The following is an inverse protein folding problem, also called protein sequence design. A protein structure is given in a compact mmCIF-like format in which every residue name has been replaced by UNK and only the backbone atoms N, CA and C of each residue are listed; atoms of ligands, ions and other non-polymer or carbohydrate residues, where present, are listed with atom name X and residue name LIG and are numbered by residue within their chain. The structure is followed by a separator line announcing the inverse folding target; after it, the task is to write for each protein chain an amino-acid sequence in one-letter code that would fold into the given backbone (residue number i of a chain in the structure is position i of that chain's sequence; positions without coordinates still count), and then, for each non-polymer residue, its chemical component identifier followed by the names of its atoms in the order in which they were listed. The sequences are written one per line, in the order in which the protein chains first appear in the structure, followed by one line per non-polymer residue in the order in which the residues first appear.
data_IF_913589773612
#
_entry.id   IF_913589773612
#
_cell.length_a   1.000
_cell.length_b   1.000
_cell.length_c   1.000
_cell.angle_alpha   90.00
_cell.angle_beta   90.00
_cell.angle_gamma   90.00
#
_symmetry.space_group_name_H-M   'P 1'
#
loop_
_entity.id
_entity.type
_entity.pdbx_description
1 polymer ?
#
# COMPACT_ATOMS: atom_id res chain seq x y z
N UNK A 1 5.30 6.43 -1.01
CA UNK A 1 5.95 6.85 -2.76
C UNK A 1 7.18 6.77 -3.09
N UNK A 2 7.28 6.55 -3.97
CA UNK A 2 9.15 6.52 -4.63
C UNK A 2 9.57 8.49 -5.13
N UNK A 3 10.38 8.96 -4.58
CA UNK A 3 10.89 10.28 -5.45
C UNK A 3 10.57 9.64 -6.75
N UNK A 4 10.44 9.26 -7.41
CA UNK A 4 10.72 8.97 -8.89
C UNK A 4 9.08 8.65 -9.54
N UNK A 5 8.68 8.21 -8.87
CA UNK A 5 7.01 8.19 -9.03
C UNK A 5 6.43 9.42 -9.52
N UNK A 6 7.24 10.60 -10.03
CA UNK A 6 6.57 11.53 -10.60
C UNK A 6 6.38 11.43 -11.68
N UNK A 7 6.94 11.14 -12.68
CA UNK A 7 6.40 10.69 -14.03
C UNK A 7 5.46 9.56 -14.15
N UNK A 8 5.10 8.85 -12.75
CA UNK A 8 3.59 7.88 -13.31
C UNK A 8 2.86 8.49 -12.66
N UNK A 9 1.93 9.41 -13.73
CA UNK A 9 0.64 10.10 -12.99
C UNK A 9 -0.22 8.84 -12.37
N UNK A 10 -0.89 9.09 -11.38
CA UNK A 10 -1.65 8.69 -10.58
C UNK A 10 -3.32 9.58 -10.72
N UNK A 11 -3.77 8.95 -11.62
CA UNK A 11 -5.17 9.43 -11.28
C UNK A 11 -5.92 8.49 -9.97
N UNK A 12 -6.44 9.64 -9.49
CA UNK A 12 -6.53 9.38 -8.07
C UNK A 12 -7.95 8.18 -7.75
N UNK A 13 -8.55 7.31 -9.19
CA UNK A 13 -9.68 6.33 -9.11
C UNK A 13 -8.57 5.07 -10.35
N UNK A 14 -7.76 3.91 -10.01
CA UNK A 14 -7.84 3.29 -10.59
C UNK A 14 -7.66 2.22 -9.58
N UNK A 15 -9.11 1.47 -9.72
CA UNK A 15 -8.48 -0.15 -9.40
C UNK A 15 -8.02 -0.59 -10.30
N UNK A 16 -6.73 -0.87 -9.70
CA UNK A 16 -5.79 -1.75 -10.60
C UNK A 16 -6.20 -2.86 -9.64
N UNK A 17 -6.45 -4.00 -10.25
CA UNK A 17 -6.31 -5.24 -9.88
C UNK A 17 -5.79 -6.05 -9.76
N UNK A 18 -5.18 -7.04 -8.81
CA UNK A 18 -3.88 -7.22 -7.86
C UNK A 18 -2.73 -7.41 -9.24
N UNK A 19 -1.74 -6.87 -8.61
CA UNK A 19 -0.58 -7.19 -9.47
C UNK A 19 -0.34 -5.64 -10.77
N UNK A 20 0.79 -4.47 -10.28
CA UNK A 20 1.57 -3.95 -11.27
C UNK A 20 1.53 -5.38 -12.50
N UNK A 21 0.33 -5.12 -13.59
CA UNK A 21 0.91 -5.82 -14.57
C UNK A 21 2.79 -6.05 -15.04
N UNK A 22 3.16 -7.41 -14.64
CA UNK A 22 4.31 -7.38 -14.95
C UNK A 22 4.30 -7.37 -16.51
N UNK A 23 4.70 -6.26 -16.99
CA UNK A 23 4.71 -6.06 -18.41
C UNK A 23 5.88 -6.70 -19.16
N UNK A 24 4.95 -8.06 -19.81
CA UNK A 24 6.25 -8.76 -20.28
C UNK A 24 7.23 -8.35 -20.75
N UNK A 25 8.40 -8.33 -20.32
CA UNK A 25 9.96 -7.88 -21.03
C UNK A 25 9.75 -8.33 -22.27
N UNK A 26 9.35 -9.24 -23.39
CA UNK A 26 9.49 -9.45 -24.54
C UNK A 26 8.36 -8.50 -25.54
N UNK A 27 7.48 -8.21 -24.99
CA UNK A 27 6.36 -7.41 -25.34
C UNK A 27 6.59 -5.70 -25.52
N UNK A 28 7.81 -5.02 -24.73
CA UNK A 28 8.02 -4.35 -24.78
C UNK A 28 8.99 -3.41 -25.53
N UNK A 29 8.47 -3.04 -26.84
CA UNK A 29 9.65 -2.22 -27.45
C UNK A 29 10.58 -1.22 -27.29
N UNK A 30 11.64 -0.97 -27.74
CA UNK A 30 12.58 -0.52 -27.36
C UNK A 30 12.17 1.24 -26.92
N UNK A 31 11.87 2.22 -27.22
CA UNK A 31 11.03 3.23 -26.62
C UNK A 31 10.90 3.30 -25.46
N UNK A 32 9.57 2.55 -24.78
CA UNK A 32 9.35 1.94 -23.61
C UNK A 32 10.35 1.48 -22.99
N UNK A 33 11.53 0.58 -23.04
CA UNK A 33 12.29 0.14 -22.90
C UNK A 33 13.48 0.69 -21.97
N UNK A 34 13.85 2.01 -23.07
CA UNK A 34 14.85 3.05 -22.82
C UNK A 34 14.34 3.93 -21.84
N UNK A 35 12.87 4.24 -21.81
CA UNK A 35 11.78 5.05 -20.78
C UNK A 35 11.92 4.11 -19.18
N UNK A 36 11.69 2.93 -19.76
CA UNK A 36 11.85 2.03 -17.97
C UNK A 36 12.58 1.97 -17.24
N UNK A 37 13.72 1.83 -18.62
CA UNK A 37 15.54 1.99 -17.82
C UNK A 37 15.76 3.71 -17.38
N UNK A 38 15.27 4.09 -17.83
CA UNK A 38 15.84 5.89 -17.30
C UNK A 38 14.58 6.29 -15.86
N UNK A 39 13.49 5.79 -15.98
CA UNK A 39 12.50 6.14 -15.17
C UNK A 39 11.78 5.34 -14.55
N UNK A 40 11.85 3.70 -14.83
CA UNK A 40 11.34 2.33 -13.53
C UNK A 40 9.94 2.39 -14.51
N UNK A 41 9.21 1.42 -13.41
CA UNK A 41 7.91 1.11 -13.82
C UNK A 41 6.81 2.01 -12.57
N UNK A 42 7.18 2.40 -11.65
CA UNK A 42 6.54 2.80 -10.96
C UNK A 42 6.92 1.77 -9.66
N UNK A 43 5.89 2.26 -8.60
CA UNK A 43 5.51 1.53 -7.30
C UNK A 43 4.78 0.18 -7.30
N UNK A 44 6.04 -0.94 -7.44
CA UNK A 44 5.46 -2.36 -7.79
C UNK A 44 4.63 -2.50 -6.31
N UNK A 45 4.17 -1.93 -5.11
CA UNK A 45 3.20 -1.78 -3.72
C UNK A 45 2.48 -0.61 -4.01
N UNK A 46 1.66 -0.50 -4.89
CA UNK A 46 0.77 0.77 -5.03
C UNK A 46 -0.47 0.70 -4.14
N UNK A 47 -0.55 -0.94 -4.51
CA UNK A 47 -1.80 -1.13 -3.96
C UNK A 47 -1.89 -2.05 -2.33
N UNK A 48 -0.86 -1.49 -1.73
CA UNK A 48 -0.11 -2.37 -0.95
C UNK A 48 -1.41 -2.19 0.47
N UNK A 49 -1.61 -0.47 0.84
CA UNK A 49 -2.63 0.01 2.09
C UNK A 49 -3.65 -1.30 1.56
N UNK A 50 -4.42 -1.12 0.62
CA UNK A 50 -5.46 -1.84 0.11
C UNK A 50 -5.73 -3.02 0.67
N UNK A 51 -4.65 -3.66 0.25
CA UNK A 51 -4.38 -4.92 0.46
C UNK A 51 -3.55 -5.77 2.07
N UNK A 52 -3.53 -4.62 2.87
CA UNK A 52 -3.32 -4.99 4.30
C UNK A 52 -4.80 -4.89 5.16
N UNK A 53 -5.38 -3.67 4.73
CA UNK A 53 -6.62 -3.76 5.03
C UNK A 53 -8.01 -4.66 4.84
N UNK A 54 -7.53 -5.15 3.73
CA UNK A 54 -8.56 -6.40 3.10
C UNK A 54 -8.42 -7.59 4.00
N UNK A 55 -6.78 -8.03 4.17
CA UNK A 55 -6.32 -9.17 5.05
C UNK A 55 -6.51 -8.91 6.23
N UNK A 56 -6.27 -7.62 6.97
CA UNK A 56 -6.78 -7.28 8.40
C UNK A 56 -8.48 -7.56 8.79
N UNK A 57 -8.97 -7.03 8.08
CA UNK A 57 -10.88 -7.51 7.86
C UNK A 57 -10.99 -8.46 7.61
N UNK A 58 -10.18 -9.69 7.16
CA UNK A 58 -10.43 -10.94 6.94
C UNK A 58 -10.09 -11.54 8.33
N UNK A 59 -8.94 -11.64 8.59
CA UNK A 59 -8.13 -11.97 9.77
C UNK A 59 -9.62 -11.37 11.21
N UNK A 60 -9.96 -10.31 11.20
CA UNK A 60 -10.65 -9.58 12.32
C UNK A 60 -12.23 -10.83 11.84
N UNK A 61 -12.87 -10.63 11.12
CA UNK A 61 -14.16 -11.54 10.82
C UNK A 61 -13.55 -13.31 11.09
N UNK A 62 -12.66 -13.30 10.83
CA UNK A 62 -11.85 -15.23 11.70
C UNK A 62 -12.28 -15.00 12.85
N UNK A 63 -11.91 -13.83 13.60
CA UNK A 63 -11.37 -13.73 15.17
C UNK A 63 -12.83 -13.14 15.49
N UNK A 64 -13.78 -13.21 14.82
CA UNK A 64 -15.15 -13.58 15.06
C UNK A 64 -15.79 -11.44 15.55
N UNK A 65 -14.39 -10.96 15.04
CA UNK A 65 -15.03 -9.26 15.71
C UNK A 65 -14.18 -8.93 17.06
N UNK A 66 -12.86 -9.55 17.40
CA UNK A 66 -12.08 -9.36 18.46
C UNK A 66 -10.88 -9.83 18.29
N UNK A 67 -9.95 -9.02 18.55
CA UNK A 67 -8.28 -9.64 18.10
C UNK A 67 -7.63 -9.05 18.49
N UNK A 68 -6.19 -9.73 18.71
CA UNK A 68 -4.86 -9.15 19.53
C UNK A 68 -4.15 -8.30 18.52
N UNK A 69 -3.23 -7.71 19.04
CA UNK A 69 -2.13 -6.23 18.60
C UNK A 69 -1.11 -7.57 17.85
N UNK A 70 -1.19 -9.21 17.80
CA UNK A 70 -0.04 -9.83 17.38
C UNK A 70 -0.93 -10.45 16.24
N UNK A 71 -2.50 -10.38 15.93
CA UNK A 71 -2.87 -11.04 14.45
C UNK A 71 -2.84 -9.91 13.95
N UNK A 72 -3.10 -8.86 13.95
CA UNK A 72 -2.81 -7.74 13.30
C UNK A 72 -1.47 -7.54 12.47
N UNK A 73 -0.33 -7.73 13.54
CA UNK A 73 1.13 -7.57 12.92
C UNK A 73 1.16 -8.12 11.32
N UNK A 74 1.19 -9.17 11.36
CA UNK A 74 1.29 -9.59 9.75
C UNK A 74 0.53 -9.01 8.48
N UNK A 75 -0.65 -7.82 8.81
CA UNK A 75 -0.97 -6.54 8.40
C UNK A 75 -0.19 -5.44 8.22
N UNK A 76 0.66 -5.10 9.05
CA UNK A 76 0.80 -3.93 9.51
C UNK A 76 2.13 -3.28 9.11
N UNK A 77 2.54 -2.09 9.54
CA UNK A 77 3.77 -1.80 9.51
C UNK A 77 4.60 -1.76 10.74
N UNK A 78 5.04 -3.05 10.72
CA UNK A 78 5.98 -3.21 12.27
C UNK A 78 7.33 -2.52 12.09
N UNK A 79 7.74 -1.66 12.94
CA UNK A 79 8.92 -1.61 13.01
C UNK A 79 10.39 -2.67 13.01
N UNK A 80 11.08 -2.58 12.33
CA UNK A 80 12.56 -3.31 12.98
C UNK A 80 12.82 -2.96 14.64
N UNK A 81 12.47 -4.53 14.90
CA UNK A 81 12.67 -4.41 16.81
C UNK A 81 11.96 -4.68 17.87
N UNK A 82 10.48 -4.18 17.28
CA UNK A 82 8.95 -4.99 17.82
C UNK A 82 8.85 -6.40 18.48
N UNK A 83 9.69 -6.81 17.94
CA UNK A 83 9.56 -8.42 18.33
C UNK A 83 10.27 -8.75 19.34
N UNK A 84 11.18 -8.00 20.12
CA UNK A 84 11.75 -7.91 21.59
C UNK A 84 11.46 -8.76 22.52
N UNK A 85 11.13 -9.48 23.20
CA UNK A 85 10.79 -10.20 24.86
C UNK A 85 10.85 -8.93 25.74
N UNK A 86 10.55 -7.24 25.46
CA UNK A 86 10.76 -6.84 26.13
C UNK A 86 8.94 -6.33 26.64
N UNK A 87 9.01 -6.02 28.03
CA UNK A 87 7.64 -6.38 28.93
C UNK A 87 6.66 -5.28 28.22
N UNK A 88 7.52 -4.48 27.17
CA UNK A 88 6.74 -3.19 27.09
C UNK A 88 6.24 -3.28 25.09
N UNK A 89 5.48 -4.35 24.53
CA UNK A 89 5.44 -4.28 23.25
C UNK A 89 4.23 -3.01 22.70
N UNK A 90 5.10 -2.21 22.13
CA UNK A 90 4.45 -1.15 21.26
C UNK A 90 3.39 -1.63 20.11
N UNK A 91 2.29 -1.25 20.33
CA UNK A 91 1.44 -1.62 20.08
C UNK A 91 0.74 -0.68 19.27
N UNK A 92 1.29 0.08 18.99
CA UNK A 92 0.68 1.88 17.88
C UNK A 92 1.13 1.53 16.64
N UNK A 93 2.00 0.60 16.22
CA UNK A 93 1.48 -0.23 14.79
C UNK A 93 0.61 -0.50 14.39
N UNK A 94 -0.43 -1.37 15.20
CA UNK A 94 -1.92 -1.04 14.86
C UNK A 94 -2.82 0.09 14.63
N UNK A 95 -2.63 0.75 15.38
CA UNK A 95 -3.11 1.78 14.97
C UNK A 95 -4.11 2.70 13.96
N UNK A 96 -3.77 2.38 13.22
CA UNK A 96 -3.84 2.95 10.94
C UNK A 96 -4.99 1.78 10.81
N UNK A 97 -4.39 0.19 11.29
CA UNK A 97 -5.61 -0.58 10.35
C UNK A 97 -6.94 -0.53 11.96
N UNK A 98 -6.49 0.07 13.07
CA UNK A 98 -7.59 -0.39 13.92
C UNK A 98 -8.59 1.34 13.44
N UNK A 99 -7.96 1.93 13.31
CA UNK A 99 -8.66 3.40 12.73
C UNK A 99 -9.47 3.10 11.46
N UNK A 100 -8.66 2.92 10.91
CA UNK A 100 -9.22 2.39 9.40
C UNK A 100 -10.64 1.91 9.47
N UNK A 101 -10.65 1.10 9.78
CA UNK A 101 -11.60 -0.54 10.13
C UNK A 101 -13.05 -0.25 11.51
N UNK A 102 -12.61 0.91 12.02
CA UNK A 102 -13.59 1.53 12.94
C UNK A 102 -13.61 0.43 14.11
N UNK A 103 -12.22 0.31 14.50
CA UNK A 103 -12.23 -1.03 15.77
C UNK A 103 -11.32 0.22 16.76
N UNK A 104 -11.83 -0.15 18.14
CA UNK A 104 -11.69 0.49 19.18
C UNK A 104 -11.03 -0.58 20.46
N UNK A 105 -9.74 -0.10 20.98
CA UNK A 105 -8.96 -0.86 22.03
C UNK A 105 -10.12 -1.17 22.98
N UNK A 106 -10.16 -2.02 23.55
CA UNK A 106 -10.74 -2.82 24.90
C UNK A 106 -9.75 -3.61 26.10
N UNK A 107 -9.74 -3.45 27.04
CA UNK A 107 -9.07 -3.61 28.40
C UNK A 107 -9.56 -5.03 28.52
N UNK A 108 -9.11 -6.13 28.99
CA UNK A 108 -9.54 -7.73 29.34
C UNK A 108 -9.18 -7.47 31.22
N UNK A 109 -10.36 -8.15 31.72
CA UNK A 109 -9.99 -8.64 33.11
C UNK A 109 -8.01 -9.18 33.55
N UNK A 110 -7.92 -9.67 32.64
CA UNK A 110 -6.43 -9.85 32.76
C UNK A 110 -5.29 -8.94 32.85
N UNK A 111 -5.62 -7.65 31.98
CA UNK A 111 -5.14 -6.61 31.41
C UNK A 111 -4.39 -6.55 30.13
N UNK A 112 -4.81 -7.70 29.72
CA UNK A 112 -4.42 -7.51 28.14
C UNK A 112 -5.59 -6.45 27.09
N UNK A 113 -4.93 -6.43 26.25
CA UNK A 113 -5.78 -5.36 25.27
C UNK A 113 -6.12 -5.98 24.05
N UNK A 114 -7.53 -5.97 23.91
CA UNK A 114 -8.05 -6.84 22.44
C UNK A 114 -8.80 -5.39 21.82
N UNK A 115 -8.65 -5.49 20.30
CA UNK A 115 -8.77 -4.63 19.40
C UNK A 115 -10.14 -5.15 18.74
N UNK A 116 -11.17 -4.66 18.92
CA UNK A 116 -13.18 -4.76 18.71
C UNK A 116 -13.67 -4.21 17.52
N UNK A 117 -14.27 -4.79 16.89
CA UNK A 117 -14.98 -4.21 15.47
C UNK A 117 -16.46 -4.50 15.28
N UNK A 118 -16.95 -3.79 15.75
CA UNK A 118 -18.64 -3.88 15.67
C UNK A 118 -19.38 -3.76 14.35
N UNK A 119 -18.51 -2.72 13.72
CA UNK A 119 -18.91 -2.06 12.57
C UNK A 119 -19.03 -3.14 11.65
N UNK A 120 -17.46 -3.49 11.47
CA UNK A 120 -16.86 -4.44 10.68
C UNK A 120 -18.21 -6.18 10.45
N UNK A 121 -18.39 -6.18 11.88
CA UNK A 121 -18.78 -7.29 11.77
C UNK A 121 -20.89 -6.95 11.77
N UNK A 122 -21.31 -5.95 11.79
CA UNK A 122 -22.56 -5.40 11.60
C UNK A 122 -22.85 -5.42 9.99
N UNK A 123 -21.72 -5.07 9.32
CA UNK A 123 -21.65 -5.59 7.53
C UNK A 123 -22.05 -6.42 7.32
N UNK A 124 -22.24 -7.23 8.07
CA UNK A 124 -22.90 -8.64 6.87
C UNK A 124 -23.58 -7.87 5.52
N UNK A 125 -23.34 -7.26 4.63
CA UNK A 125 -22.96 -6.34 3.30
C UNK A 125 -23.65 -8.18 2.70
N UNK A 126 -25.12 -8.53 2.41
CA UNK A 126 -25.36 -9.38 1.68
C UNK A 126 -24.68 -9.17 0.31
N UNK A 127 -24.92 -9.76 -0.79
CA UNK A 127 -24.73 -9.70 -1.94
C UNK A 127 -24.80 -8.45 -2.78
N UNK A 128 -25.66 -7.90 -2.65
CA UNK A 128 -26.39 -6.53 -2.74
C UNK A 128 -25.61 -5.16 -2.25
N UNK A 129 -25.27 -5.19 -0.87
CA UNK A 129 -23.92 -4.07 -0.33
C UNK A 129 -22.75 -4.34 -1.13
N UNK A 130 -22.15 -4.93 -1.29
CA UNK A 130 -21.15 -6.02 -1.82
C UNK A 130 -20.75 -5.21 -2.77
N UNK A 131 -22.21 -5.44 -4.19
CA UNK A 131 -22.10 -4.75 -5.50
C UNK A 131 -22.47 -3.15 -5.58
N UNK A 132 -23.08 -2.70 -4.51
CA UNK A 132 -22.65 -0.97 -4.58
C UNK A 132 -21.29 -0.72 -4.05
N UNK A 133 -20.60 -1.67 -3.26
CA UNK A 133 -19.21 -0.93 -2.63
C UNK A 133 -18.41 -1.09 -3.76
N UNK A 134 -18.57 -2.06 -4.56
CA UNK A 134 -17.35 -2.37 -5.33
C UNK A 134 -17.73 -1.64 -6.94
N UNK A 135 -18.82 -0.53 -6.87
CA UNK A 135 -19.44 -0.25 -7.73
C UNK A 135 -19.42 -0.63 -9.36
N UNK A 136 -19.79 -2.29 -9.12
CA UNK A 136 -20.22 -3.42 -10.22
C UNK A 136 -21.72 -3.36 -10.26
N UNK A 137 -22.03 -3.30 -11.88
CA UNK A 137 -23.38 -2.87 -12.25
C UNK A 137 -24.85 -3.67 -12.22
N UNK A 138 -24.29 -5.06 -12.17
CA UNK A 138 -24.90 -6.06 -12.15
C UNK A 138 -24.38 -7.27 -11.23
N UNK A 139 -25.15 -8.53 -11.01
CA UNK A 139 -24.51 -9.43 -10.32
C UNK A 139 -23.49 -10.77 -11.04
N UNK A 140 -23.45 -10.20 -12.49
CA UNK A 140 -22.86 -11.32 -13.13
C UNK A 140 -21.31 -10.84 -12.82
N UNK A 141 -20.93 -8.93 -13.18
CA UNK A 141 -20.08 -8.41 -13.05
C UNK A 141 -19.46 -8.96 -11.74
N UNK A 142 -20.30 -9.12 -10.60
CA UNK A 142 -20.03 -9.34 -9.34
C UNK A 142 -19.44 -10.68 -8.95
N UNK A 143 -20.15 -11.47 -9.69
CA UNK A 143 -20.00 -13.35 -9.30
C UNK A 143 -18.72 -13.60 -10.34
N UNK A 144 -18.44 -12.96 -11.54
CA UNK A 144 -16.73 -12.75 -12.40
C UNK A 144 -15.80 -12.68 -11.12
N UNK A 145 -16.11 -11.53 -10.77
CA UNK A 145 -15.30 -10.67 -9.45
C UNK A 145 -14.78 -11.28 -8.44
N UNK A 146 -16.23 -12.37 -8.22
CA UNK A 146 -16.58 -13.07 -6.85
C UNK A 146 -15.44 -14.36 -6.93
N UNK A 147 -15.69 -15.15 -8.61
CA UNK A 147 -15.19 -16.57 -8.72
C UNK A 147 -13.56 -16.43 -9.14
N UNK A 148 -13.11 -15.42 -9.60
CA UNK A 148 -11.98 -14.24 -9.83
C UNK A 148 -11.12 -14.47 -8.48
N UNK A 149 -11.81 -14.30 -7.43
CA UNK A 149 -11.44 -13.68 -5.68
C UNK A 149 -11.50 -15.34 -5.53
N UNK A 150 -12.74 -16.54 -5.34
CA UNK A 150 -13.10 -17.74 -4.56
C UNK A 150 -11.92 -18.69 -5.12
N UNK A 151 -11.02 -18.70 -5.80
CA UNK A 151 -9.64 -19.34 -6.35
C UNK A 151 -8.34 -18.29 -5.68
N UNK A 152 -8.31 -17.25 -4.95
CA UNK A 152 -7.44 -16.46 -4.48
C UNK A 152 -7.89 -16.81 -2.65
N UNK A 153 -7.12 -17.59 -2.23
CA UNK A 153 -6.78 -17.74 -0.86
C UNK A 153 -6.25 -16.55 0.05
N UNK A 154 -7.01 -15.63 0.81
CA UNK A 154 -6.92 -14.62 1.15
C UNK A 154 -5.09 -14.54 1.86
N UNK A 155 -4.38 -14.17 1.67
CA UNK A 155 -2.79 -14.41 2.40
C UNK A 155 -3.28 -14.65 3.19
N UNK A 156 -2.44 -15.06 4.26
CA UNK A 156 -2.16 -15.14 5.90
C UNK A 156 -1.27 -13.90 6.37
N UNK A 157 -0.90 -13.29 5.46
CA UNK A 157 0.58 -12.53 5.46
C UNK A 157 0.77 -11.70 4.53
N UNK A 158 0.25 -10.12 4.77
CA UNK A 158 1.33 -9.45 3.78
C UNK A 158 2.46 -9.41 3.12
N UNK A 159 2.95 -9.73 1.77
CA UNK A 159 4.51 -9.73 1.36
C UNK A 159 4.05 -8.34 0.47
N UNK A 160 5.05 -7.60 1.03
CA UNK A 160 5.62 -6.39 -0.08
C UNK A 160 6.51 -7.12 -1.34
N UNK A 161 6.61 -6.40 -2.39
CA UNK A 161 7.06 -7.04 -3.88
C UNK A 161 8.11 -5.76 -3.51
N UNK A 162 9.55 -6.70 -3.72
CA UNK A 162 10.83 -5.28 -3.99
C UNK A 162 10.81 -4.99 -5.35
N UNK A 163 10.94 -3.95 -5.39
CA UNK A 163 11.81 -2.50 -6.74
C UNK A 163 12.44 -3.36 -7.78
N UNK A 164 12.14 -3.59 -8.86
CA UNK A 164 12.75 -4.29 -9.96
C UNK A 164 13.20 -3.03 -10.48
N UNK A 165 14.42 -3.12 -11.35
CA UNK A 165 15.49 -1.56 -11.83
C UNK A 165 14.65 -1.45 -12.88
N UNK A 166 14.17 -2.13 -13.66
CA UNK A 166 13.34 -1.70 -15.03
C UNK A 166 12.50 -3.35 -15.78
N UNK A 167 11.29 -3.05 -16.08
CA UNK A 167 10.70 -4.49 -16.73
C UNK A 167 11.35 -4.82 -17.81
N UNK A 168 12.34 -3.89 -18.95
CA UNK A 168 12.80 -4.01 -19.99
C UNK A 168 13.73 -5.58 -20.33
N UNK A 169 13.77 -6.42 -20.98
CA UNK A 169 15.42 -6.69 -21.73
C UNK A 169 16.31 -7.06 -21.26
N UNK A 170 16.91 -7.83 -20.75
CA UNK A 170 18.43 -7.68 -20.44
C UNK A 170 19.42 -6.32 -21.80
N UNK A 171 19.01 -7.17 -22.86
CA UNK A 171 19.71 -6.77 -23.95
C UNK A 171 18.74 -5.71 -24.22
N UNK A 172 17.87 -5.11 -24.00
CA UNK A 172 17.61 -3.56 -24.31
C UNK A 172 17.88 -2.51 -23.09
N UNK A 173 18.54 -3.00 -21.44
CA UNK A 173 19.08 -2.58 -20.87
C UNK A 173 20.15 -2.13 -20.99
N UNK A 174 20.94 -3.12 -21.82
CA UNK A 174 22.58 -3.41 -22.16
C UNK A 174 22.68 -1.82 -23.24
N UNK A 175 21.82 -2.18 -24.01
CA UNK A 175 21.49 -1.31 -25.19
C UNK A 175 21.43 0.46 -24.53
N UNK A 176 20.25 0.47 -24.00
CA UNK A 176 20.31 2.29 -23.62
C UNK A 176 21.09 2.46 -22.54
N UNK A 177 22.19 1.36 -21.65
CA UNK A 177 23.25 2.17 -21.04
C UNK A 177 24.23 1.69 -22.16
N UNK A 178 24.83 1.55 -23.38
CA UNK A 178 25.69 1.58 -24.18
C UNK A 178 25.26 2.90 -24.46
N UNK A 179 23.89 3.18 -25.28
CA UNK A 179 24.07 4.41 -25.90
C UNK A 179 23.89 5.40 -24.90
N UNK A 180 23.39 5.67 -23.69
CA UNK A 180 23.80 6.79 -22.21
C UNK A 180 25.26 7.15 -22.46
N UNK A 181 25.88 5.64 -22.23
CA UNK A 181 27.40 6.08 -22.22
C UNK A 181 28.38 6.78 -23.39
N UNK A 182 27.72 6.18 -24.42
CA UNK A 182 28.04 7.06 -26.20
C UNK A 182 27.80 8.07 -25.65
N UNK A 183 26.56 8.59 -25.54
CA UNK A 183 26.03 10.22 -26.03
C UNK A 183 26.73 10.45 -25.24
N UNK A 184 26.57 10.48 -23.60
CA UNK A 184 28.00 10.88 -22.53
C UNK A 184 29.32 11.37 -23.51
N UNK A 185 30.10 10.38 -23.67
CA UNK A 185 31.34 10.53 -24.18
C UNK A 185 31.04 11.58 -25.80
N UNK A 186 30.45 11.22 -26.36
CA UNK A 186 30.73 12.11 -27.64
C UNK A 186 30.29 13.50 -27.00
N UNK A 187 29.09 14.37 -26.26
CA UNK A 187 29.16 15.43 -25.83
C UNK A 187 30.29 16.12 -25.36
N UNK A 188 30.89 15.37 -24.42
CA UNK A 188 32.06 15.72 -23.44
C UNK A 188 33.06 15.72 -24.75
N UNK A 189 33.33 15.43 -25.36
CA UNK A 189 34.42 15.08 -27.18
C UNK A 189 34.13 16.34 -27.41
N UNK A 190 32.69 16.64 -27.52
CA UNK A 190 32.33 18.06 -28.68
C UNK A 190 32.66 19.36 -27.46
N UNK A 191 32.53 19.29 -26.43
CA UNK A 191 32.72 20.14 -25.67
C UNK A 191 33.85 20.66 -25.08
N UNK A 192 34.96 19.19 -25.56
CA UNK A 192 36.23 19.70 -25.13
C UNK A 192 37.09 20.46 -26.94
N UNK A 193 36.24 19.93 -27.80
CA UNK A 193 36.69 20.46 -29.15
C UNK A 193 36.28 22.12 -29.06
N UNK A 194 34.64 22.26 -28.88
CA UNK A 194 34.50 24.17 -28.71
C UNK A 194 34.89 24.75 -27.65
N UNK A 195 35.90 24.10 -26.53
CA UNK A 195 36.81 24.19 -25.78
C UNK A 195 38.23 24.66 -26.24
N UNK A 196 38.47 24.75 -27.31
CA UNK A 196 39.85 24.68 -27.73
C UNK A 196 39.90 26.06 -28.27
N UNK A 197 41.49 26.93 -27.93
CA UNK A 197 41.31 28.60 -27.90
C UNK A 197 40.71 28.92 -29.22
N UNK A 198 41.77 27.78 -30.12
CA UNK A 198 41.02 28.51 -31.93
C UNK A 198 39.51 28.26 -32.00
N UNK A 199 39.02 27.83 -31.37
CA UNK A 199 36.85 27.84 -31.58
C UNK A 199 36.18 28.85 -30.73
N UNK A 200 37.42 29.04 -29.46
CA UNK A 200 36.87 29.91 -28.65
C UNK A 200 36.74 31.65 -29.01
N UNK A 201 37.52 31.84 -29.91
CA UNK A 201 38.01 33.15 -30.56
C UNK A 201 37.33 33.15 -31.90
N UNK A 202 37.03 32.06 -32.73
CA UNK A 202 36.21 32.03 -33.63
C UNK A 202 34.92 32.76 -33.72
N UNK A 203 34.74 33.43 -34.21
CA UNK A 203 32.89 34.23 -34.43
C UNK A 203 32.42 33.05 -35.30
N UNK A 204 32.03 32.07 -34.51
CA UNK A 204 30.97 30.49 -35.18
C UNK A 204 30.13 31.04 -35.63
N UNK A 205 29.76 31.46 -36.85
CA UNK A 205 28.17 31.91 -36.98
C UNK A 205 27.84 31.05 -38.08
N UNK A 206 26.43 30.69 -37.97
CA UNK A 206 25.37 29.79 -38.82
C UNK A 206 25.60 28.22 -37.69
N UNK A 207 25.68 27.40 -38.64
CA UNK A 207 25.12 26.15 -38.15
C UNK A 207 26.49 25.41 -36.53
N UNK A 208 27.57 25.47 -36.68
CA UNK A 208 28.60 25.62 -35.67
C UNK A 208 28.24 26.35 -34.36
N UNK A 209 27.97 27.88 -34.81
CA UNK A 209 27.09 28.55 -33.85
C UNK A 209 25.92 28.05 -32.90
N UNK A 210 25.33 27.41 -33.86
CA UNK A 210 23.83 26.96 -32.71
C UNK A 210 24.36 25.70 -31.99
N UNK A 211 24.73 24.75 -32.57
CA UNK A 211 25.55 23.60 -32.03
C UNK A 211 26.48 24.08 -30.81
N UNK A 212 27.09 24.83 -31.16
CA UNK A 212 27.68 25.45 -29.59
C UNK A 212 27.11 25.93 -28.63
N UNK A 213 25.71 26.52 -28.77
CA UNK A 213 24.41 27.46 -28.08
C UNK A 213 23.80 25.76 -27.27
N UNK A 214 23.35 24.94 -28.37
CA UNK A 214 23.19 23.92 -27.62
C UNK A 214 23.89 22.98 -26.78
N UNK A 215 24.86 23.25 -27.47
CA UNK A 215 26.00 22.36 -25.98
C UNK A 215 25.67 22.16 -24.11
N UNK A 216 25.54 23.07 -23.54
CA UNK A 216 24.69 22.99 -22.09
C UNK A 216 23.76 22.02 -22.01
N UNK A 217 22.72 22.11 -22.82
CA UNK A 217 21.31 21.41 -22.53
C UNK A 217 21.71 20.11 -23.07
N UNK A 218 22.67 19.61 -24.39
CA UNK A 218 23.20 18.15 -24.57
C UNK A 218 24.18 17.71 -23.33
N UNK A 219 24.85 18.52 -22.54
CA UNK A 219 25.64 18.40 -21.70
C UNK A 219 24.38 17.52 -20.12
N UNK A 220 23.40 18.79 -20.01
CA UNK A 220 23.01 18.55 -19.13
C UNK A 220 21.89 17.51 -19.38
N UNK A 221 21.39 17.03 -20.66
CA UNK A 221 20.69 15.73 -21.05
C UNK A 221 21.71 14.81 -20.92
N UNK A 222 22.99 14.41 -21.63
CA UNK A 222 23.59 13.32 -21.42
C UNK A 222 24.23 13.25 -19.80
N UNK A 223 24.42 13.89 -18.80
CA UNK A 223 24.70 14.01 -17.41
C UNK A 223 23.53 13.08 -17.10
N UNK A 224 22.07 13.50 -17.34
CA UNK A 224 20.91 13.35 -16.15
C UNK A 224 20.45 11.70 -16.98
N UNK A 225 20.58 11.53 -18.50
CA UNK A 225 20.37 9.95 -18.93
C UNK A 225 20.85 9.07 -17.57
N UNK A 226 22.44 9.69 -17.40
CA UNK A 226 22.78 8.18 -17.20
C UNK A 226 23.21 8.57 -15.41
N UNK A 227 22.63 9.78 -14.89
CA UNK A 227 22.78 9.92 -13.26
C UNK A 227 21.32 9.57 -12.69
N UNK A 228 19.98 9.82 -13.23
CA UNK A 228 18.81 9.56 -12.83
C UNK A 228 18.99 8.01 -12.80
N UNK A 229 18.95 6.95 -13.49
CA UNK A 229 19.10 5.53 -13.29
C UNK A 229 19.93 5.49 -11.88
N UNK A 230 21.42 5.78 -12.16
CA UNK A 230 22.41 5.74 -11.01
C UNK A 230 21.62 5.95 -9.63
N UNK A 231 21.48 6.93 -9.51
CA UNK A 231 20.67 7.89 -8.36
C UNK A 231 19.69 6.68 -7.79
N UNK A 232 18.93 6.40 -8.69
CA UNK A 232 17.39 5.36 -8.19
C UNK A 232 17.76 3.85 -8.29
N UNK A 233 18.62 3.73 -8.96
CA UNK A 233 19.43 2.43 -8.55
C UNK A 233 20.14 1.78 -7.04
N UNK A 234 20.39 2.91 -6.32
CA UNK A 234 21.25 3.11 -5.45
C UNK A 234 19.79 3.20 -4.21
N UNK A 235 18.86 4.45 -4.86
CA UNK A 235 17.77 4.15 -3.96
C UNK A 235 16.82 2.55 -3.86
N UNK A 236 16.66 2.15 -4.90
CA UNK A 236 16.10 0.92 -5.18
C UNK A 236 17.10 -0.70 -4.20
N UNK A 237 18.30 -0.23 -4.02
CA UNK A 237 19.15 -0.93 -3.44
C UNK A 237 18.28 -0.86 -1.60
N UNK A 238 18.49 0.17 -1.69
CA UNK A 238 18.60 0.39 -0.10
C UNK A 238 16.52 0.53 0.57
N UNK A 239 16.26 0.92 -0.48
CA UNK A 239 14.80 0.70 -0.24
C UNK A 239 14.23 -1.14 -0.26
N UNK A 240 15.08 -1.79 -1.23
CA UNK A 240 14.55 -3.23 -1.42
C UNK A 240 14.83 -3.88 0.46
N UNK A 241 16.08 -3.26 0.79
CA UNK A 241 16.77 -3.87 2.03
C UNK A 241 15.89 -3.88 3.24
N UNK A 242 15.02 -2.50 3.38
CA UNK A 242 13.78 -2.55 4.07
C UNK A 242 12.91 -2.98 3.71
N UNK A 243 12.26 -3.28 2.46
CA UNK A 243 10.96 -4.00 2.24
C UNK A 243 11.15 -5.62 2.85
N UNK A 244 12.73 -6.25 2.45
CA UNK A 244 13.01 -7.34 3.38
C UNK A 244 13.00 -7.09 4.57
N UNK A 245 12.98 -6.36 5.03
CA UNK A 245 13.56 -6.28 6.56
C UNK A 245 11.89 -6.40 7.04
N UNK A 246 10.47 -5.30 6.37
CA UNK A 246 9.29 -5.64 6.89
C UNK A 246 8.96 -7.10 6.84
N UNK A 247 9.20 -7.43 5.60
CA UNK A 247 8.53 -8.92 5.05
C UNK A 247 9.43 -9.76 6.03
N UNK A 248 10.49 -9.89 6.60
CA UNK A 248 11.18 -10.97 7.40
C UNK A 248 10.36 -10.35 8.85
N UNK A 249 9.78 -8.94 9.23
CA UNK A 249 9.17 -8.95 10.56
C UNK A 249 8.05 -9.66 10.66
N UNK A 250 7.08 -9.65 9.76
CA UNK A 250 5.64 -9.93 9.31
C UNK A 250 5.71 -11.32 9.39
N UNK A 251 6.45 -12.13 8.80
CA UNK A 251 7.29 -13.58 8.91
C UNK A 251 6.82 -14.56 10.10
N UNK A 252 7.93 -13.36 10.70
CA UNK A 252 8.10 -13.72 12.04
C UNK A 252 7.25 -13.80 12.94
N UNK A 253 6.09 -12.46 13.19
CA UNK A 253 4.73 -12.35 13.82
C UNK A 253 3.98 -13.72 12.98
N UNK A 254 4.00 -13.64 12.00
CA UNK A 254 2.87 -14.93 11.77
C UNK A 254 3.31 -16.22 12.21
N UNK A 255 4.78 -16.48 12.20
CA UNK A 255 5.47 -17.70 12.81
C UNK A 255 5.08 -17.72 14.34
N UNK A 256 5.25 -16.56 15.14
CA UNK A 256 4.68 -16.52 16.16
C UNK A 256 3.26 -16.97 16.78
N UNK A 257 2.24 -16.48 15.82
CA UNK A 257 1.56 -16.49 15.94
C UNK A 257 0.67 -18.16 16.29
N UNK A 258 1.53 -18.99 15.10
CA UNK A 258 1.24 -20.34 14.81
C UNK A 258 2.37 -21.35 15.91
N UNK A 259 3.12 -20.69 16.28
CA UNK A 259 4.18 -21.78 17.35
C UNK A 259 3.76 -20.83 18.49
N UNK A 260 3.36 -19.78 18.88
CA UNK A 260 3.08 -19.48 19.87
C UNK A 260 3.11 -19.77 21.63
N UNK A 261 4.49 -18.52 22.50
CA UNK A 261 4.24 -18.86 23.57
C UNK A 261 2.99 -18.87 24.74
N UNK A 262 3.29 -19.06 26.24
CA UNK A 262 2.07 -18.87 26.63
C UNK A 262 1.69 -17.46 26.68
N UNK A 263 2.46 -16.57 26.50
CA UNK A 263 1.44 -14.96 26.70
C UNK A 263 0.87 -14.54 25.18
N UNK A 264 1.05 -15.12 24.39
CA UNK A 264 0.41 -15.61 22.92
C UNK A 264 -1.17 -15.70 22.67
N UNK A 265 -0.78 -17.27 23.32
CA UNK A 265 -1.85 -18.13 23.75
C UNK A 265 -2.61 -17.51 24.56
N UNK A 266 -2.46 -16.97 25.72
CA UNK A 266 -2.92 -16.29 26.99
C UNK A 266 -3.60 -14.94 25.81
N UNK A 267 -3.38 -14.11 25.06
CA UNK A 267 -4.37 -12.90 24.32
C UNK A 267 -4.87 -13.33 23.79
N UNK A 268 -4.76 -14.55 23.25
CA UNK A 268 -5.58 -15.26 21.51
C UNK A 268 -6.49 -15.96 21.86
N UNK A 269 -6.68 -16.27 23.59
CA UNK A 269 -8.24 -16.80 24.32
C UNK A 269 -8.66 -15.21 24.98
N UNK A 270 -8.06 -14.93 25.54
CA UNK A 270 -8.83 -13.64 25.45
C UNK A 270 -9.43 -12.78 24.40
N UNK A 271 -8.70 -12.30 23.39
CA UNK A 271 -9.99 -11.90 22.41
C UNK A 271 -10.79 -13.09 22.18
N UNK A 272 -10.72 -14.55 22.40
CA UNK A 272 -11.77 -15.23 21.78
C UNK A 272 -13.04 -15.11 22.86
N UNK A 273 -12.25 -15.16 24.02
CA UNK A 273 -13.82 -15.06 24.88
C UNK A 273 -14.56 -13.89 24.98
N UNK A 274 -14.08 -12.86 24.28
CA UNK A 274 -14.86 -11.50 23.94
C UNK A 274 -15.55 -11.24 22.71
N UNK A 275 -14.87 -12.13 21.76
CA UNK A 275 -16.06 -12.31 20.41
C UNK A 275 -16.79 -12.81 20.83
N UNK A 276 -16.82 -13.92 21.92
CA UNK A 276 -18.39 -14.91 22.40
C UNK A 276 -18.98 -14.15 23.06
N UNK A 277 -18.49 -13.36 24.06
CA UNK A 277 -19.63 -12.62 24.80
C UNK A 277 -20.08 -11.57 23.93
N UNK A 278 -19.51 -10.59 22.59
CA UNK A 278 -20.35 -9.80 21.81
C UNK A 278 -21.23 -10.54 20.71
N UNK A 279 -21.00 -12.03 20.48
CA UNK A 279 -21.82 -12.54 19.68
C UNK A 279 -23.48 -12.51 20.36
N UNK A 280 -22.99 -13.33 21.98
CA UNK A 280 -23.79 -13.32 22.57
C UNK A 280 -25.08 -12.02 23.12
N UNK A 281 -24.55 -11.14 23.22
CA UNK A 281 -25.37 -8.97 23.66
C UNK A 281 -25.79 -8.99 21.93
N UNK A 282 -25.30 -9.63 21.11
CA UNK A 282 -26.02 -9.03 19.71
C UNK A 282 -27.62 -9.56 19.48
N UNK A 283 -28.48 -10.36 20.65
CA UNK A 283 -29.48 -10.88 20.48
C UNK A 283 -30.76 -9.83 20.11
N UNK A 284 -30.51 -8.32 20.56
CA UNK A 284 -31.23 -7.30 19.92
C UNK A 284 -30.72 -6.73 18.39
N UNK A 285 -31.21 -8.06 17.57
CA UNK A 285 -30.38 -7.99 16.41
C UNK A 285 -32.15 -7.12 15.60
N UNK A 286 -32.29 -5.59 15.96
CA UNK A 286 -32.91 -4.69 14.92
C UNK A 286 -32.40 -4.59 13.36
N UNK A 287 -33.27 -5.62 13.01
CA UNK A 287 -33.10 -5.43 11.45
C UNK A 287 -33.24 -4.04 11.08
N UNK A 288 -32.03 -3.07 10.35
CA UNK A 288 -32.34 -1.91 10.03
C UNK A 288 -32.30 -2.58 8.51
N UNK A 289 -33.34 -2.05 7.72
CA UNK A 289 -33.86 -1.91 6.45
C UNK A 289 -32.65 -0.55 5.75
N UNK A 290 -32.02 -1.11 4.67
CA UNK A 290 -30.75 0.05 4.29
C UNK A 290 -31.81 0.69 3.33
N UNK A 291 -32.76 0.63 3.41
CA UNK A 291 -33.53 1.37 2.13
C UNK A 291 -33.77 2.68 2.37
N UNK A 292 -33.26 3.15 3.76
CA UNK A 292 -34.21 4.61 4.37
C UNK A 292 -32.84 5.62 4.05
N UNK A 293 -33.46 6.79 3.82
CA UNK A 293 -31.52 7.85 3.23
C UNK A 293 -31.12 8.42 4.65
N UNK A 294 -29.93 8.32 3.93
CA UNK A 294 -28.74 8.30 5.00
C UNK A 294 -29.03 9.51 6.18
N UNK A 295 -29.76 10.55 5.65
CA UNK A 295 -29.74 11.86 6.39
C UNK A 295 -31.06 11.43 7.52
N UNK A 296 -32.41 11.01 6.32
CA UNK A 296 -33.13 11.29 8.02
C UNK A 296 -32.76 10.05 9.17
N UNK A 297 -31.84 8.58 8.94
CA UNK A 297 -31.24 8.24 9.93
C UNK A 297 -30.04 9.09 10.66
N UNK A 298 -29.44 10.20 10.50
CA UNK A 298 -29.16 10.68 10.71
C UNK A 298 -30.03 11.69 12.26
N UNK A 299 -31.25 12.29 11.36
CA UNK A 299 -31.99 13.28 12.10
C UNK A 299 -32.98 12.40 13.04
N UNK A 300 -33.39 11.10 12.72
CA UNK A 300 -33.83 10.08 13.77
C UNK A 300 -32.84 10.28 15.23
N UNK A 301 -31.57 9.92 15.19
CA UNK A 301 -30.84 8.89 15.72
C UNK A 301 -30.64 10.47 17.18
N UNK A 302 -30.82 12.15 16.05
CA UNK A 302 -30.57 13.33 17.06
C UNK A 302 -31.74 13.24 17.57
N UNK A 303 -33.13 12.56 17.35
CA UNK A 303 -33.95 13.45 18.03
C UNK A 303 -34.32 12.26 19.40
N UNK A 304 -33.66 11.09 18.98
CA UNK A 304 -34.01 10.04 20.26
C UNK A 304 -32.70 9.93 21.09
N UNK A 305 -32.01 10.85 20.68
CA UNK A 305 -30.73 11.65 21.62
C UNK A 305 -31.45 12.48 22.68
N UNK A 306 -32.15 13.58 22.29
CA UNK A 306 -32.90 14.19 23.02
C UNK A 306 -33.77 13.61 23.58
N UNK A 307 -34.79 12.94 23.12
CA UNK A 307 -35.77 11.98 24.05
C UNK A 307 -34.97 11.59 25.43
N UNK A 308 -34.14 10.52 25.28
CA UNK A 308 -33.39 10.16 26.22
C UNK A 308 -32.89 10.99 27.02
N UNK A 309 -32.00 12.11 26.75
CA UNK A 309 -31.77 13.06 27.81
C UNK A 309 -32.52 13.85 28.60
N UNK A 310 -33.83 14.28 27.54
CA UNK A 310 -34.74 14.53 28.79
C UNK A 310 -35.68 13.96 29.32
N UNK A 311 -35.11 12.48 29.20
CA UNK A 311 -36.10 11.31 30.47
C UNK A 311 -35.31 11.45 31.16
N UNK A 312 -34.19 11.32 31.42
CA UNK A 312 -33.08 11.70 32.36
C UNK A 312 -33.04 12.87 32.89
N UNK A 313 -33.34 13.90 32.65
CA UNK A 313 -33.65 15.06 33.55
C UNK A 313 -35.17 15.34 33.82
N UNK A 314 -35.91 14.31 33.61
CA UNK A 314 -37.06 14.26 34.48
C UNK A 314 -37.68 13.15 35.92
N UNK A 315 -36.54 12.61 35.33
CA UNK A 315 -36.13 11.04 37.23
C UNK A 315 -35.11 11.74 38.05
N UNK A 316 -34.59 13.45 37.57
CA UNK A 316 -34.31 14.04 38.50
C UNK A 316 -35.01 15.30 39.37
N UNK A 317 -35.79 15.38 38.83
CA UNK A 317 -37.00 16.54 39.72
C UNK A 317 -37.67 15.64 40.67
#
# INVERSE_FOLDING_TARGET
PSPFDFWYYRPYRTYYVYGSPTRDPSSMGFLPSVFSYVFGDGSPNAQLTEVRVRGAAAAIREGGGAVTAEQLAPFADVGEGTTGEENYVDESFVVPIVSMLGGRPEVTEDGDIVYVFEELMQTGLGKEGMIKLMGVNNMEEYEEAMSARQSVSLPSEVSEVPYTFSSASPENKALAGLFGLANLGGVLYLSQLFSSPALQSAQLVGYVGAVRALMPFLLAYAVAFNAVPALRAAWIRRENRRIEGRNRTRRMWRAKLEGGGENVKRKLRAAKKFSQSMKSTGGKREVFDSGKDLVESQEERERQSLDQFDAKFRDKL
#
